data_IF_129863709698
#
_entry.id   IF_129863709698
#
_cell.length_a   1.000
_cell.length_b   1.000
_cell.length_c   1.000
_cell.angle_alpha   90.00
_cell.angle_beta   90.00
_cell.angle_gamma   90.00
#
_symmetry.space_group_name_H-M   'P 1'
#
loop_
_entity.id
_entity.type
_entity.pdbx_description
1 polymer ?
#
# COMPACT_ATOMS: atom_id res chain seq x y z
N UNK A 1 13.22 -5.40 3.82
CA UNK A 1 12.24 -5.95 3.48
C UNK A 1 11.24 -4.84 3.13
N UNK A 2 9.92 -4.82 3.18
CA UNK A 2 9.17 -4.18 2.74
C UNK A 2 8.75 -2.98 4.48
N UNK A 3 9.25 -3.64 5.35
CA UNK A 3 9.46 -2.89 7.04
C UNK A 3 10.44 -1.50 6.86
N UNK A 4 11.56 -2.59 6.28
CA UNK A 4 12.62 -1.79 6.41
C UNK A 4 12.66 -0.64 5.43
N UNK A 5 11.97 -0.59 4.13
CA UNK A 5 11.44 0.17 3.60
C UNK A 5 10.59 2.08 4.06
N UNK A 6 9.40 1.27 4.53
CA UNK A 6 9.10 1.89 5.71
C UNK A 6 9.56 2.85 6.87
N UNK A 7 10.35 2.25 7.15
CA UNK A 7 11.48 2.88 8.40
C UNK A 7 12.63 3.61 8.03
N UNK A 8 13.29 3.74 6.67
CA UNK A 8 13.92 4.60 5.95
C UNK A 8 13.49 5.67 5.37
N UNK A 9 12.10 5.72 5.37
CA UNK A 9 11.27 7.02 4.90
C UNK A 9 10.47 7.21 7.11
N UNK A 10 11.31 7.13 7.83
CA UNK A 10 10.77 6.99 9.21
C UNK A 10 9.35 7.10 9.56
N UNK A 11 8.72 5.99 8.73
CA UNK A 11 7.51 5.57 8.86
C UNK A 11 7.57 4.06 9.27
N UNK A 12 6.12 3.31 9.62
CA UNK A 12 6.02 2.27 9.82
C UNK A 12 5.18 1.62 8.46
N UNK A 13 5.46 0.20 8.99
CA UNK A 13 4.61 -0.31 7.67
C UNK A 13 3.03 -0.38 8.27
N UNK A 14 2.53 0.11 6.82
CA UNK A 14 0.88 -0.03 7.67
C UNK A 14 0.27 -1.01 7.66
N UNK A 15 -0.80 -1.38 8.62
CA UNK A 15 -1.26 -2.10 9.03
C UNK A 15 -3.13 -2.43 8.30
N UNK A 16 -3.66 -3.43 8.38
CA UNK A 16 -5.54 -3.19 7.23
C UNK A 16 -5.97 -1.99 7.85
N UNK A 17 -6.10 -1.59 8.74
CA UNK A 17 -7.00 -0.55 9.94
C UNK A 17 -6.53 0.56 8.89
N UNK A 18 -5.35 1.10 9.12
CA UNK A 18 -5.08 2.47 8.50
C UNK A 18 -5.05 2.25 6.84
N UNK A 19 -4.54 0.99 6.21
CA UNK A 19 -5.60 1.33 4.70
C UNK A 19 -6.44 1.48 4.53
N UNK A 20 -7.26 0.62 4.94
CA UNK A 20 -9.06 0.77 5.33
C UNK A 20 -9.16 2.65 5.08
N UNK A 21 -8.90 2.72 6.62
CA UNK A 21 -8.74 4.38 6.94
C UNK A 21 -8.78 5.48 5.48
N UNK A 22 -7.29 4.87 5.13
CA UNK A 22 -6.84 5.90 4.16
C UNK A 22 -7.53 5.40 2.33
N UNK A 23 -7.90 4.18 2.29
CA UNK A 23 -9.06 4.38 1.24
C UNK A 23 -11.01 4.92 1.48
N UNK A 24 -11.06 4.64 2.69
CA UNK A 24 -12.20 5.47 3.26
C UNK A 24 -11.68 7.42 3.02
N UNK A 25 -10.72 7.69 2.93
CA UNK A 25 -10.05 9.30 2.42
C UNK A 25 -9.81 9.39 0.97
N UNK A 26 -10.19 8.15 0.23
CA UNK A 26 -9.78 8.42 -1.42
C UNK A 26 -8.67 7.94 -1.72
N UNK A 27 -7.83 7.17 -1.11
CA UNK A 27 -6.71 6.75 -1.71
C UNK A 27 -7.05 5.74 -2.54
N UNK A 28 -6.36 5.07 -4.05
CA UNK A 28 -6.44 4.63 -4.74
C UNK A 28 -5.45 4.18 -5.33
N UNK A 29 -4.92 3.27 -5.69
CA UNK A 29 -3.49 3.17 -6.13
C UNK A 29 -3.57 2.18 -7.83
N UNK A 30 -3.16 1.89 -8.25
CA UNK A 30 -2.55 0.94 -9.48
C UNK A 30 -1.52 -0.07 -9.61
N UNK A 31 -1.22 -0.04 -7.95
CA UNK A 31 0.24 -0.97 -7.28
C UNK A 31 -0.40 -2.04 -6.37
N UNK A 32 -0.06 -2.87 -6.18
CA UNK A 32 0.21 -3.86 -4.72
C UNK A 32 1.23 -3.30 -4.42
N UNK A 33 0.82 -3.37 -3.26
CA UNK A 33 1.77 -2.55 -1.84
C UNK A 33 1.53 -3.87 -0.47
N UNK A 34 2.73 -4.27 -0.13
CA UNK A 34 2.61 -4.80 0.99
C UNK A 34 2.13 -4.08 2.16
N UNK A 35 1.58 -5.36 3.22
CA UNK A 35 0.31 -4.92 4.68
C UNK A 35 0.87 -5.71 5.53
N UNK A 36 1.03 -5.43 6.94
CA UNK A 36 1.52 -6.37 7.60
C UNK A 36 2.11 -7.11 7.36
N UNK A 37 3.21 -7.10 6.88
CA UNK A 37 4.59 -8.02 6.26
C UNK A 37 4.18 -9.25 5.30
N UNK A 38 2.69 -9.36 5.33
CA UNK A 38 2.15 -10.68 4.40
C UNK A 38 1.13 -10.65 4.19
N UNK A 39 0.07 -9.65 3.27
CA UNK A 39 -0.39 -9.32 2.69
C UNK A 39 -0.70 -8.21 1.78
N UNK A 40 -0.52 -8.90 0.45
CA UNK A 40 -0.55 -7.50 -0.96
C UNK A 40 -1.81 -7.63 -1.21
N UNK A 41 -2.29 -5.78 -1.13
CA UNK A 41 -3.20 -5.07 -1.49
C UNK A 41 -3.37 -4.54 -2.38
N UNK A 42 -4.07 -4.02 -3.30
CA UNK A 42 -4.65 -2.96 -4.03
C UNK A 42 -5.88 -1.95 -3.86
N UNK A 43 -5.31 -0.59 -3.63
CA UNK A 43 -7.07 0.00 -3.49
C UNK A 43 -7.68 0.59 -4.43
N UNK A 44 -8.75 0.63 -5.29
CA UNK A 44 -9.25 0.87 -6.36
C UNK A 44 -10.96 1.66 -5.77
N UNK A 45 -11.04 3.38 -6.28
CA UNK A 45 -12.17 3.50 -5.93
C UNK A 45 -12.90 3.67 -7.32
N UNK A 46 -12.42 3.13 -8.57
CA UNK A 46 -12.60 3.40 -10.20
C UNK A 46 -12.40 2.06 -10.63
N UNK A 47 -13.06 1.59 -11.64
CA UNK A 47 -13.07 0.37 -12.22
C UNK A 47 -11.64 0.81 -13.40
N UNK A 48 -10.61 0.25 -13.31
CA UNK A 48 -9.59 0.32 -14.46
C UNK A 48 -9.77 -1.54 -14.73
N UNK A 49 -9.49 -1.71 -16.28
CA UNK A 49 -8.84 -3.05 -16.76
C UNK A 49 -7.77 -3.59 -16.44
N UNK A 50 -6.98 -2.05 -15.99
CA UNK A 50 -5.24 -2.67 -16.05
C UNK A 50 -4.66 -2.31 -14.16
N UNK A 51 -5.71 -2.53 -13.62
CA UNK A 51 -5.42 -2.20 -12.16
C UNK A 51 -6.69 -3.29 -11.18
N UNK A 52 -6.01 -4.46 -10.71
CA UNK A 52 -6.90 -5.52 -10.05
C UNK A 52 -8.21 -6.06 -11.46
N UNK A 53 -7.68 -6.04 -12.92
CA UNK A 53 -8.61 -6.37 -13.66
C UNK A 53 -9.96 -6.06 -13.48
N UNK A 54 -9.78 -4.57 -13.20
CA UNK A 54 -11.29 -3.56 -13.09
C UNK A 54 -12.13 -3.99 -11.99
N UNK A 55 -11.40 -4.56 -10.87
CA UNK A 55 -12.39 -4.81 -9.65
C UNK A 55 -12.17 -3.52 -8.93
N UNK A 56 -13.17 -3.12 -8.13
CA UNK A 56 -12.87 -1.89 -7.35
C UNK A 56 -12.91 -2.60 -5.45
N UNK A 57 -12.32 -1.51 -4.60
CA UNK A 57 -12.45 -1.85 -3.13
C UNK A 57 -11.07 -2.24 -2.85
N UNK A 58 -10.89 -2.73 -1.78
CA UNK A 58 -9.32 -3.49 -1.20
C UNK A 58 -9.25 -4.70 -2.04
N UNK A 59 -8.49 -4.92 -3.00
CA UNK A 59 -8.19 -6.23 -3.63
C UNK A 59 -6.76 -6.80 -3.12
N UNK A 60 -6.94 -8.26 -2.38
CA UNK A 60 -5.81 -9.14 -2.22
C UNK A 60 -5.48 -9.83 -3.21
N UNK A 61 -3.78 -9.58 -3.35
CA UNK A 61 -3.25 -10.82 -4.34
C UNK A 61 -2.51 -11.43 -3.33
N UNK A 62 -2.67 -12.66 -3.86
CA UNK A 62 -1.68 -14.44 -3.82
C UNK A 62 -0.27 -13.89 -4.14
N UNK A 63 0.73 -13.62 -3.18
CA UNK A 63 2.13 -13.93 -3.09
C UNK A 63 2.49 -14.46 -4.35
N UNK A 64 3.68 -14.42 -5.82
CA UNK A 64 4.10 -14.70 -6.63
C UNK A 64 5.27 -14.74 -6.51
N UNK A 65 6.11 -14.10 -5.98
CA UNK A 65 7.53 -14.08 -5.83
C UNK A 65 8.03 -12.82 -6.60
N UNK A 66 7.12 -11.74 -7.48
CA UNK A 66 7.45 -10.30 -7.54
C UNK A 66 7.85 -9.55 -6.85
N UNK A 67 8.03 -8.25 -6.99
CA UNK A 67 8.46 -7.59 -6.36
C UNK A 67 7.31 -6.63 -6.51
N UNK A 68 7.16 -5.78 -5.04
CA UNK A 68 5.74 -4.85 -4.99
C UNK A 68 6.41 -3.68 -3.92
N UNK A 69 5.55 -2.83 -3.73
CA UNK A 69 5.37 -1.97 -2.98
C UNK A 69 5.40 -1.91 -1.46
N UNK A 70 5.38 -0.87 -1.23
CA UNK A 70 5.00 -0.74 0.66
C UNK A 70 3.88 0.25 0.68
N UNK A 71 2.90 0.17 1.27
CA UNK A 71 2.12 1.20 2.52
C UNK A 71 2.95 1.13 3.42
N UNK A 72 3.19 2.48 4.04
CA UNK A 72 3.96 3.30 4.78
C UNK A 72 3.14 4.01 5.78
N UNK A 73 2.88 3.98 6.85
CA UNK A 73 2.39 5.00 7.69
C UNK A 73 3.34 5.70 8.55
N UNK A 74 2.60 7.10 8.30
CA UNK A 74 3.79 8.28 9.12
C UNK A 74 2.23 8.66 9.88
N UNK A 75 2.54 8.24 11.32
CA UNK A 75 1.97 8.88 12.19
C UNK A 75 2.86 10.08 12.75
N UNK A 76 4.06 10.61 12.63
CA UNK A 76 4.24 11.91 12.37
C UNK A 76 3.57 13.22 12.16
N UNK A 77 3.10 13.21 10.78
CA UNK A 77 2.45 13.65 10.06
C UNK A 77 1.35 14.49 10.55
N UNK A 78 1.16 16.40 10.41
CA UNK A 78 0.08 16.70 10.66
C UNK A 78 -1.60 16.24 10.44
N UNK A 79 -1.65 15.62 9.33
CA UNK A 79 -2.46 14.77 8.54
C UNK A 79 -1.81 13.51 8.69
N UNK A 80 -2.45 12.14 9.82
CA UNK A 80 -1.73 10.79 9.93
C UNK A 80 -2.30 10.14 8.38
N UNK A 81 -1.40 10.12 7.75
CA UNK A 81 -1.31 9.59 6.35
C UNK A 81 -1.02 8.66 5.68
N UNK A 82 -1.32 7.44 4.78
CA UNK A 82 -0.71 6.83 4.47
C UNK A 82 0.10 7.08 2.95
N UNK A 83 1.07 6.64 2.57
CA UNK A 83 2.10 6.51 1.69
C UNK A 83 1.94 5.31 1.00
N UNK A 84 2.19 5.28 -0.48
CA UNK A 84 2.59 4.35 -0.86
C UNK A 84 3.82 4.57 -1.43
N UNK A 85 5.01 3.62 -1.29
CA UNK A 85 6.24 3.93 -1.49
C UNK A 85 6.70 2.74 -2.18
N UNK A 86 7.53 2.85 -3.56
CA UNK A 86 7.69 2.02 -4.36
C UNK A 86 9.36 1.04 -3.96
N UNK A 87 9.47 -0.03 -3.50
CA UNK A 87 10.44 -0.54 -2.91
C UNK A 87 11.42 -0.80 -3.37
N UNK A 88 11.75 -0.04 -4.65
CA UNK A 88 12.53 0.42 -5.65
C UNK A 88 13.16 1.67 -4.99
N UNK A 89 12.88 2.53 -4.03
CA UNK A 89 13.44 3.48 -4.24
C UNK A 89 15.38 3.83 -3.08
N UNK A 90 16.06 3.19 -3.85
CA UNK A 90 16.99 3.84 -3.46
C UNK A 90 18.51 2.43 -4.61
N UNK A 91 18.86 2.48 -5.89
CA UNK A 91 20.28 2.58 -6.13
C UNK A 91 21.07 3.41 -4.85
#
# INVERSE_FOLDING_TARGET
MAESLCEDLSSSLANMEQVEEAYKKGLQTCRYGWVNSTKLVILRHESNTLCASGQIGITKKIQDGNKYDAFCYDATGPEEFLRQSLANLRK
#
